data_IF_570976167068
#
_entry.id   IF_570976167068
#
_cell.length_a   1.000
_cell.length_b   1.000
_cell.length_c   1.000
_cell.angle_alpha   90.00
_cell.angle_beta   90.00
_cell.angle_gamma   90.00
#
_symmetry.space_group_name_H-M   'P 1'
#
loop_
_entity.id
_entity.type
_entity.pdbx_description
1 polymer ?
#
# COMPACT_ATOMS: atom_id res chain seq x y z
N UNK A 1 -9.74 -12.84 2.45
CA UNK A 1 -9.18 -13.10 0.95
C UNK A 1 -7.26 -13.42 1.89
N UNK A 2 -6.50 -13.66 0.76
CA UNK A 2 -4.82 -14.33 1.24
C UNK A 2 -4.20 -14.39 0.14
N UNK A 3 -2.89 -13.98 0.47
CA UNK A 3 -1.82 -13.87 -0.37
C UNK A 3 -1.39 -15.45 -0.54
N UNK A 4 -1.37 -15.56 -1.90
CA UNK A 4 -0.77 -16.97 -2.79
C UNK A 4 0.40 -16.37 -3.62
N UNK A 5 1.08 -17.74 -3.30
CA UNK A 5 2.31 -17.79 -4.39
C UNK A 5 2.21 -18.92 -5.32
N UNK A 6 2.64 -19.05 -6.60
CA UNK A 6 2.37 -19.73 -7.30
C UNK A 6 3.43 -20.05 -8.39
N UNK A 7 4.10 -21.07 -9.15
CA UNK A 7 5.36 -21.06 -10.14
C UNK A 7 4.91 -19.92 -11.41
N UNK A 8 5.25 -19.64 -11.99
CA UNK A 8 4.68 -18.66 -13.54
C UNK A 8 4.21 -20.07 -14.58
N UNK A 9 4.26 -20.88 -14.33
CA UNK A 9 3.12 -22.17 -15.15
C UNK A 9 1.92 -22.29 -14.64
N UNK A 10 1.76 -21.77 -13.13
CA UNK A 10 0.50 -22.08 -12.31
C UNK A 10 0.19 -23.08 -11.35
N UNK A 11 1.70 -23.42 -11.32
CA UNK A 11 1.95 -24.73 -10.21
C UNK A 11 2.51 -24.20 -8.97
N UNK A 12 2.32 -24.92 -7.98
CA UNK A 12 2.86 -24.90 -6.78
C UNK A 12 2.21 -24.05 -5.84
N UNK A 13 0.78 -23.99 -5.91
CA UNK A 13 0.53 -22.91 -5.43
C UNK A 13 0.33 -22.96 -4.23
N UNK A 14 0.82 -21.99 -3.36
CA UNK A 14 0.98 -21.98 -1.83
C UNK A 14 0.50 -20.73 -1.14
N UNK A 15 -0.46 -20.91 0.11
CA UNK A 15 -0.85 -19.89 0.99
C UNK A 15 0.09 -19.40 1.93
N UNK A 16 0.01 -18.32 1.51
CA UNK A 16 1.13 -17.53 2.54
C UNK A 16 0.75 -16.73 3.53
N UNK A 17 -0.65 -16.29 3.64
CA UNK A 17 -1.54 -15.69 4.71
C UNK A 17 -2.72 -16.85 5.48
N UNK A 18 -2.95 -16.20 6.80
CA UNK A 18 -3.99 -17.54 7.17
C UNK A 18 -4.73 -16.86 8.23
N UNK A 19 -4.36 -15.29 8.09
CA UNK A 19 -5.24 -14.19 9.38
C UNK A 19 -7.03 -14.29 8.71
N UNK A 20 -7.57 -13.82 9.48
CA UNK A 20 -9.04 -13.23 9.47
C UNK A 20 -8.50 -11.64 8.75
N UNK A 21 -9.56 -11.26 7.73
CA UNK A 21 -9.74 -10.12 7.19
C UNK A 21 -9.28 -10.31 5.59
N UNK A 22 -8.66 -9.36 4.92
CA UNK A 22 -8.44 -8.65 3.64
C UNK A 22 -6.99 -8.46 3.78
N UNK A 23 -6.83 -9.64 2.69
CA UNK A 23 -4.87 -9.58 2.39
C UNK A 23 -4.73 -9.39 0.97
N UNK A 24 -4.40 -8.13 0.01
CA UNK A 24 -4.42 -8.11 -0.99
C UNK A 24 -2.64 -7.27 -1.41
N UNK A 25 -2.93 -6.99 -2.91
CA UNK A 25 -2.54 -6.12 -3.46
C UNK A 25 -0.66 -6.41 -3.26
N UNK A 26 -0.42 -7.28 -3.47
CA UNK A 26 0.87 -7.87 -2.93
C UNK A 26 1.97 -7.64 -4.20
N UNK A 27 3.11 -6.98 -3.77
CA UNK A 27 4.44 -6.51 -4.73
C UNK A 27 5.86 -7.48 -3.86
N UNK A 28 6.62 -7.98 -4.93
CA UNK A 28 7.87 -8.55 -4.30
C UNK A 28 8.87 -7.70 -4.36
N UNK A 29 9.62 -7.56 -3.57
CA UNK A 29 11.48 -6.80 -3.18
C UNK A 29 11.73 -7.12 -5.25
N UNK A 30 12.66 -6.52 -5.42
CA UNK A 30 13.41 -6.45 -6.37
C UNK A 30 14.18 -7.78 -6.14
N UNK A 31 15.08 -8.34 -5.28
CA UNK A 31 15.71 -9.23 -5.24
C UNK A 31 14.86 -10.67 -4.85
N UNK A 32 13.41 -10.58 -4.45
CA UNK A 32 12.48 -11.42 -4.25
C UNK A 32 12.25 -12.18 -3.12
N UNK A 33 13.07 -11.13 -1.88
CA UNK A 33 13.27 -11.92 -0.87
C UNK A 33 11.96 -11.34 0.41
N UNK A 34 11.46 -10.16 -0.23
CA UNK A 34 9.91 -9.73 0.37
C UNK A 34 8.74 -9.71 0.11
N UNK A 35 7.86 -9.66 0.57
CA UNK A 35 6.74 -9.31 -0.20
C UNK A 35 5.94 -8.27 0.80
N UNK A 36 5.88 -7.05 0.34
CA UNK A 36 5.12 -6.01 0.58
C UNK A 36 3.28 -6.10 0.43
N UNK A 37 2.41 -5.83 1.35
CA UNK A 37 0.83 -6.00 0.56
C UNK A 37 0.15 -5.13 1.67
N UNK A 38 -1.26 -4.86 1.45
CA UNK A 38 -2.10 -3.81 1.88
C UNK A 38 -2.96 -4.78 2.84
N UNK A 39 -3.53 -5.20 4.51
CA UNK A 39 -4.03 -5.87 5.28
C UNK A 39 -5.13 -5.27 6.03
N UNK A 40 -6.51 -5.55 6.11
CA UNK A 40 -7.32 -5.33 7.56
C UNK A 40 -7.23 -5.58 8.60
N UNK A 41 -6.15 -6.54 8.64
CA UNK A 41 -6.16 -7.77 9.99
C UNK A 41 -5.85 -7.32 11.09
N UNK A 42 -5.33 -6.00 11.35
CA UNK A 42 -5.67 -5.35 12.95
C UNK A 42 -6.56 -4.84 13.39
N UNK A 43 -7.35 -4.68 12.47
CA UNK A 43 -9.17 -4.39 12.57
C UNK A 43 -9.55 -5.78 13.08
N UNK A 44 -9.19 -6.70 13.12
CA UNK A 44 -9.96 -8.05 13.55
C UNK A 44 -8.84 -8.89 14.71
N UNK A 45 -7.67 -8.08 14.95
CA UNK A 45 -6.95 -8.58 15.98
C UNK A 45 -7.58 -8.15 17.75
N UNK A 46 -7.43 -9.04 18.60
CA UNK A 46 -7.88 -8.94 19.82
C UNK A 46 -9.67 -8.89 20.12
N UNK A 47 -9.78 -7.74 20.61
CA UNK A 47 -10.99 -7.56 21.27
C UNK A 47 -11.52 -5.95 20.76
N UNK A 48 -11.84 -5.93 19.10
CA UNK A 48 -12.09 -4.64 18.99
C UNK A 48 -13.02 -3.89 19.75
N UNK A 49 -13.25 -2.65 19.50
CA UNK A 49 -14.11 -1.92 20.13
C UNK A 49 -15.44 -1.87 19.53
N UNK A 50 -16.37 -1.59 19.98
CA UNK A 50 -17.57 -1.66 19.27
C UNK A 50 -17.76 -0.41 18.20
N UNK A 51 -17.31 0.95 18.46
CA UNK A 51 -17.02 1.60 17.68
C UNK A 51 -16.28 0.97 16.20
N UNK A 52 -15.16 0.36 16.27
CA UNK A 52 -14.27 -0.19 15.28
C UNK A 52 -15.25 -1.75 14.38
N UNK A 53 -16.03 -2.30 15.45
CA UNK A 53 -16.66 -3.52 14.61
C UNK A 53 -17.67 -2.72 14.08
N UNK A 54 -18.42 -1.64 14.02
CA UNK A 54 -19.49 -0.61 13.49
C UNK A 54 -18.35 -0.30 12.24
N UNK A 55 -17.51 0.26 12.11
CA UNK A 55 -16.57 0.71 11.22
C UNK A 55 -16.01 -0.56 10.53
N UNK A 56 -15.42 -1.55 10.66
CA UNK A 56 -15.73 -2.95 9.56
C UNK A 56 -16.67 -3.27 8.76
N UNK A 57 -18.03 -3.39 9.38
CA UNK A 57 -19.27 -3.72 9.02
C UNK A 57 -19.39 -2.27 7.64
N UNK A 58 -19.30 -1.17 7.99
CA UNK A 58 -19.22 -0.11 7.03
C UNK A 58 -18.40 -0.53 6.07
N UNK A 59 -17.29 0.01 6.15
CA UNK A 59 -16.14 0.16 5.57
C UNK A 59 -14.73 -0.63 6.13
N UNK A 60 -15.15 -1.99 5.37
CA UNK A 60 -13.17 -2.61 6.16
C UNK A 60 -12.42 -2.16 5.81
N UNK A 61 -11.93 -1.14 4.53
CA UNK A 61 -11.05 -0.87 4.16
C UNK A 61 -10.19 0.16 5.15
N UNK A 62 -11.32 0.62 5.93
CA UNK A 62 -10.29 2.01 6.92
C UNK A 62 -9.54 1.35 7.58
N UNK A 63 -9.36 -0.57 7.53
CA UNK A 63 -8.34 -0.34 8.95
C UNK A 63 -6.98 -1.46 7.48
N UNK A 64 -7.45 -0.73 6.40
CA UNK A 64 -5.76 -1.86 5.55
C UNK A 64 -4.81 -0.86 5.96
N UNK A 65 -3.36 -1.53 5.88
CA UNK A 65 -2.14 -0.97 6.28
C UNK A 65 -1.57 -1.50 6.02
N UNK A 66 -0.43 -1.37 5.73
CA UNK A 66 0.57 -2.18 4.49
C UNK A 66 1.81 -3.04 5.30
N UNK A 67 1.88 -3.85 5.31
CA UNK A 67 2.84 -4.72 6.05
C UNK A 67 3.85 -5.34 4.84
N UNK A 68 4.98 -5.76 5.55
CA UNK A 68 5.69 -6.88 5.26
C UNK A 68 5.79 -7.91 5.53
N UNK A 69 6.56 -9.07 4.97
CA UNK A 69 6.64 -9.86 5.23
C UNK A 69 8.06 -11.11 4.42
N UNK A 70 8.93 -12.03 4.80
CA UNK A 70 9.93 -12.92 4.06
C UNK A 70 8.81 -13.37 2.79
N UNK A 71 8.91 -14.01 1.68
CA UNK A 71 8.68 -14.32 0.69
C UNK A 71 8.52 -15.50 1.39
N UNK A 72 9.01 -16.16 1.94
CA UNK A 72 8.15 -17.58 2.68
C UNK A 72 7.01 -17.49 3.38
N UNK A 73 6.55 -15.98 3.61
CA UNK A 73 5.55 -15.74 4.50
C UNK A 73 5.62 -15.37 5.74
N UNK A 74 7.00 -15.80 6.67
CA UNK A 74 7.45 -15.44 7.58
C UNK A 74 7.94 -14.11 8.19
N UNK A 75 8.25 -13.74 9.08
CA UNK A 75 8.46 -12.53 10.10
C UNK A 75 7.71 -11.55 9.22
N UNK A 76 6.50 -11.47 9.51
CA UNK A 76 5.43 -10.37 9.16
C UNK A 76 5.41 -9.46 10.02
N UNK A 77 5.37 -8.45 9.20
CA UNK A 77 5.99 -6.69 10.07
C UNK A 77 4.58 -5.50 9.88
N UNK A 78 3.75 -5.10 10.37
CA UNK A 78 2.93 -4.00 10.11
C UNK A 78 3.70 -2.80 10.06
N UNK A 79 3.64 -2.11 8.78
CA UNK A 79 4.57 -1.18 8.54
C UNK A 79 4.00 0.55 9.05
N UNK A 80 2.69 0.84 8.50
CA UNK A 80 1.69 2.01 8.82
C UNK A 80 0.06 1.60 10.31
N UNK A 81 0.56 2.28 10.66
CA UNK A 81 -1.40 2.70 11.49
C UNK A 81 -1.60 4.09 11.38
N UNK A 82 -2.09 4.55 10.28
CA UNK A 82 -2.53 5.78 10.21
C UNK A 82 -3.86 5.43 9.53
N UNK A 83 -5.13 6.20 9.94
CA UNK A 83 -6.35 6.41 10.09
C UNK A 83 -7.12 6.33 8.91
N UNK A 84 -7.34 5.72 7.56
CA UNK A 84 -8.23 5.64 6.48
C UNK A 84 -7.13 4.52 6.02
N UNK A 85 -7.49 4.24 4.57
CA UNK A 85 -6.87 3.50 3.61
C UNK A 85 -5.91 3.52 3.24
N UNK A 86 -4.74 2.45 4.07
CA UNK A 86 -3.32 2.22 2.83
C UNK A 86 -3.50 0.98 2.10
N UNK A 87 -2.87 1.25 0.90
CA UNK A 87 -2.87 0.26 -0.19
C UNK A 87 -1.84 0.84 -1.66
N UNK A 88 -1.65 -0.56 -2.10
CA UNK A 88 -1.13 -0.80 -3.37
C UNK A 88 0.59 -0.13 -3.08
N UNK A 89 1.21 -1.24 -2.40
CA UNK A 89 2.60 -0.94 -1.62
C UNK A 89 3.61 -1.26 -3.15
N UNK A 90 4.57 -0.70 -3.64
CA UNK A 90 5.22 -1.30 -4.34
C UNK A 90 6.95 -0.66 -3.79
N UNK A 91 7.77 -1.47 -3.66
CA UNK A 91 9.04 -1.19 -3.55
C UNK A 91 9.65 -0.50 -4.92
N UNK A 92 10.92 0.33 -4.29
CA UNK A 92 11.70 0.88 -4.93
C UNK A 92 12.43 0.08 -5.76
N UNK A 93 13.00 0.69 -7.32
CA UNK A 93 14.24 -0.29 -7.54
C UNK A 93 14.99 -0.69 -6.91
N UNK A 94 15.65 0.20 -5.98
CA UNK A 94 16.84 -0.32 -4.79
C UNK A 94 16.45 -0.99 -4.00
N UNK A 95 14.88 -1.40 -4.05
CA UNK A 95 14.59 -2.57 -2.65
C UNK A 95 14.46 -1.59 -1.21
N UNK A 96 15.38 -0.39 -1.19
CA UNK A 96 15.25 0.60 0.31
C UNK A 96 13.70 1.52 0.26
N UNK A 97 13.24 1.61 -0.43
CA UNK A 97 11.69 2.18 0.19
C UNK A 97 10.36 1.33 -0.29
N UNK A 98 9.13 1.88 0.03
CA UNK A 98 7.98 1.46 -0.35
C UNK A 98 6.95 2.76 -0.67
N UNK A 99 6.59 2.59 -1.56
CA UNK A 99 5.57 3.24 -2.00
C UNK A 99 3.91 2.80 -1.96
N UNK A 100 3.05 3.93 -1.61
CA UNK A 100 1.74 3.52 -1.52
C UNK A 100 0.75 4.46 -1.70
N UNK A 101 -0.13 4.66 -2.10
CA UNK A 101 -1.44 5.27 -1.58
C UNK A 101 -2.12 5.33 -0.31
N UNK A 102 -2.51 6.62 0.33
CA UNK A 102 -2.91 6.62 1.83
C UNK A 102 -3.91 7.68 1.97
N UNK A 103 -5.41 7.41 1.68
CA UNK A 103 -6.47 7.65 1.95
C UNK A 103 -6.68 8.96 3.16
N UNK A 104 -7.24 9.73 2.77
CA UNK A 104 -7.82 10.63 3.83
C UNK A 104 -9.17 9.40 5.23
N UNK A 105 -9.22 9.57 6.11
CA UNK A 105 -10.02 9.15 6.91
C UNK A 105 -11.73 9.01 6.97
N UNK A 106 -12.02 9.79 6.11
CA UNK A 106 -13.32 9.80 5.27
C UNK A 106 -13.36 9.52 3.67
N UNK A 107 -12.27 9.03 3.29
CA UNK A 107 -12.08 7.93 1.55
C UNK A 107 -12.29 9.24 0.95
N UNK A 108 -12.21 10.42 0.42
CA UNK A 108 -12.78 11.40 0.24
C UNK A 108 -11.23 11.92 -1.00
N UNK A 109 -10.21 11.79 -0.62
CA UNK A 109 -9.06 11.99 -1.22
C UNK A 109 -7.95 10.85 -0.80
N UNK A 110 -6.74 11.00 -1.77
CA UNK A 110 -5.73 9.95 -1.65
C UNK A 110 -4.22 10.21 -2.58
N UNK A 111 -3.54 10.43 -1.58
CA UNK A 111 -2.26 10.64 -1.96
C UNK A 111 -1.10 9.81 -1.87
N UNK A 112 -0.18 10.22 -2.43
CA UNK A 112 1.02 9.28 -2.81
C UNK A 112 1.94 9.19 -1.76
N UNK A 113 2.31 8.13 -1.18
CA UNK A 113 3.72 8.12 0.06
C UNK A 113 4.69 7.33 -0.04
N UNK A 114 5.86 7.81 0.42
CA UNK A 114 7.30 6.62 1.33
C UNK A 114 7.39 6.35 2.16
N UNK A 115 8.15 5.39 2.18
CA UNK A 115 8.87 4.70 3.90
C UNK A 115 10.11 4.44 3.05
N UNK A 116 10.67 3.93 4.23
CA UNK A 116 11.58 2.72 4.28
C UNK A 116 11.40 1.76 4.40
N UNK A 117 11.69 0.53 3.80
CA UNK A 117 11.29 -0.65 3.89
C UNK A 117 11.43 -1.14 5.45
N UNK A 118 11.87 -0.70 6.38
CA UNK A 118 12.01 -0.83 7.78
C UNK A 118 10.48 -0.48 8.39
N UNK A 119 9.42 0.55 7.76
CA UNK A 119 8.44 1.59 8.32
C UNK A 119 8.92 2.37 8.54
N UNK A 120 9.46 3.20 8.93
CA UNK A 120 10.66 4.59 9.15
C UNK A 120 10.71 5.20 8.08
N UNK A 121 10.45 6.91 8.23
CA UNK A 121 10.92 8.06 7.44
C UNK A 121 9.45 8.09 6.68
N UNK A 122 8.45 7.86 7.14
CA UNK A 122 7.26 7.99 6.57
C UNK A 122 7.06 9.77 5.35
N UNK A 123 7.22 9.79 4.72
CA UNK A 123 6.65 10.94 3.70
C UNK A 123 5.77 10.51 2.99
N UNK A 124 4.80 12.04 2.58
CA UNK A 124 3.89 12.42 1.87
C UNK A 124 4.25 12.82 0.57
N UNK A 125 4.11 12.18 -0.46
CA UNK A 125 5.10 13.04 -1.48
C UNK A 125 4.24 13.99 -2.56
N UNK A 126 2.70 13.59 -2.46
CA UNK A 126 1.82 14.44 -3.50
C UNK A 126 0.95 15.66 -2.22
N UNK A 127 0.17 16.56 -2.42
CA UNK A 127 -0.84 17.15 -1.60
C UNK A 127 -1.52 18.07 -2.51
N UNK A 128 -2.28 17.22 -3.43
CA UNK A 128 -3.19 17.21 -4.88
C UNK A 128 -4.66 17.82 -4.51
N UNK A 129 -5.17 17.39 -2.80
CA UNK A 129 -6.30 17.09 -2.59
C UNK A 129 -7.38 16.41 -3.80
N UNK A 130 -6.59 15.40 -4.38
CA UNK A 130 -7.22 14.56 -5.28
C UNK A 130 -7.39 13.22 -5.12
N UNK A 131 -8.00 12.17 -5.82
CA UNK A 131 -7.54 11.01 -5.59
C UNK A 131 -6.58 10.45 -6.60
N UNK A 132 -5.51 9.65 -5.87
CA UNK A 132 -4.02 10.04 -6.43
C UNK A 132 -4.11 8.05 -6.50
N UNK A 133 -4.03 7.45 -6.92
CA UNK A 133 -3.61 6.07 -7.46
C UNK A 133 -2.14 5.55 -7.90
N UNK A 134 -2.07 4.03 -7.35
CA UNK A 134 -1.56 3.39 -8.44
C UNK A 134 0.06 3.88 -8.34
N UNK A 135 0.47 4.35 -7.67
CA UNK A 135 2.12 4.98 -7.52
C UNK A 135 2.81 3.94 -7.60
N UNK A 136 3.97 3.74 -8.32
CA UNK A 136 4.92 3.53 -9.39
C UNK A 136 6.50 3.83 -9.49
N UNK A 137 7.88 3.40 -8.74
CA UNK A 137 8.62 3.93 -9.03
C UNK A 137 8.82 3.88 -10.74
N UNK A 138 9.72 4.65 -10.93
CA UNK A 138 10.44 4.76 -12.56
C UNK A 138 11.76 3.55 -11.87
N UNK A 139 11.98 2.69 -13.13
CA UNK A 139 13.48 1.80 -13.13
C UNK A 139 14.61 2.97 -12.75
N UNK A 140 15.11 3.97 -13.01
CA UNK A 140 15.99 4.81 -12.35
C UNK A 140 15.65 5.11 -10.86
N UNK A 141 14.53 5.07 -10.65
CA UNK A 141 14.54 5.57 -9.13
C UNK A 141 13.86 6.97 -8.48
N UNK A 142 14.07 7.62 -9.55
CA UNK A 142 14.07 9.33 -9.34
C UNK A 142 13.03 9.41 -9.59
N UNK A 143 12.17 9.19 -9.66
CA UNK A 143 10.61 9.63 -9.79
C UNK A 143 9.52 8.45 -10.05
N UNK A 144 8.29 8.49 -9.45
CA UNK A 144 7.34 7.87 -9.66
C UNK A 144 6.10 8.31 -10.57
N UNK A 145 5.25 7.47 -11.53
CA UNK A 145 4.23 7.98 -12.05
C UNK A 145 3.17 7.47 -11.18
N UNK A 146 2.19 7.92 -10.94
CA UNK A 146 0.90 7.89 -10.54
C UNK A 146 -0.32 8.55 -11.37
N UNK A 147 -1.77 7.92 -10.99
CA UNK A 147 -2.82 7.97 -11.87
C UNK A 147 -3.63 8.84 -10.81
N UNK A 148 -3.99 10.60 -10.71
CA UNK A 148 -4.39 11.10 -10.25
C UNK A 148 -6.04 11.93 -11.02
N UNK A 149 -7.27 12.28 -10.58
CA UNK A 149 -8.11 12.59 -10.89
C UNK A 149 -8.36 14.60 -10.58
N UNK A 150 -7.04 14.99 -10.35
CA UNK A 150 -7.09 16.01 -10.47
C UNK A 150 -7.58 17.06 -11.06
N UNK A 151 -8.14 16.72 -12.55
CA UNK A 151 -8.79 17.94 -13.69
C UNK A 151 -10.54 17.01 -13.37
N UNK A 152 -10.68 16.58 -12.31
CA UNK A 152 -12.34 16.44 -12.32
C UNK A 152 -12.08 14.61 -11.91
N UNK A 153 -13.80 14.80 -11.40
CA UNK A 153 -14.01 13.19 -10.46
C UNK A 153 -13.53 12.01 -11.45
N UNK A 154 -14.28 11.56 -12.63
CA UNK A 154 -14.39 10.91 -13.39
C UNK A 154 -12.73 10.87 -14.96
N UNK A 155 -11.69 12.04 -14.37
CA UNK A 155 -10.83 12.34 -15.36
C UNK A 155 -9.84 11.85 -14.93
N UNK A 156 -8.79 10.55 -14.45
CA UNK A 156 -7.84 10.14 -14.41
C UNK A 156 -6.91 10.31 -15.52
N UNK A 157 -5.74 10.90 -15.23
CA UNK A 157 -4.66 11.70 -16.04
C UNK A 157 -3.27 11.00 -15.28
N UNK A 158 -2.31 10.55 -15.87
CA UNK A 158 -1.11 9.95 -15.47
C UNK A 158 -0.29 11.50 -14.90
N UNK A 159 0.25 11.15 -13.64
CA UNK A 159 1.08 12.44 -13.35
C UNK A 159 2.60 11.95 -12.71
N UNK A 160 3.86 12.65 -12.85
CA UNK A 160 5.00 12.23 -12.34
C UNK A 160 5.11 13.17 -11.14
N UNK A 161 5.93 12.52 -9.95
CA UNK A 161 6.64 13.08 -9.23
C UNK A 161 7.93 12.59 -8.54
N UNK A 162 8.92 13.40 -8.62
CA UNK A 162 10.37 13.30 -7.80
C UNK A 162 10.13 12.13 -6.86
N UNK A 163 10.91 10.93 -6.34
CA UNK A 163 11.10 10.38 -5.36
C UNK A 163 11.67 11.04 -4.12
N UNK A 164 11.79 12.15 -3.88
CA UNK A 164 12.43 13.10 -2.96
C UNK A 164 11.31 13.69 -2.05
N UNK A 165 10.23 14.16 -3.16
CA UNK A 165 9.09 14.77 -2.89
C UNK A 165 9.32 16.30 -2.83
N UNK A 166 10.34 16.92 -3.57
CA UNK A 166 10.90 18.58 -3.49
C UNK A 166 10.32 19.40 -4.49
N UNK A 167 9.40 18.34 -5.21
CA UNK A 167 8.95 19.47 -6.65
C UNK A 167 7.49 18.72 -6.78
N UNK A 168 6.80 19.72 -7.33
CA UNK A 168 5.50 19.76 -7.66
C UNK A 168 4.96 18.90 -8.33
N UNK A 169 4.28 17.72 -8.29
CA UNK A 169 3.64 16.37 -9.28
C UNK A 169 3.51 16.99 -10.81
N UNK A 170 3.98 16.87 -12.05
CA UNK A 170 3.32 17.23 -13.45
C UNK A 170 2.65 16.08 -14.19
#
# INVERSE_FOLDING_TARGET
YDIFEAGTDGKNLKKLTKTLGYDAEGSYSPDGKKIAFASNRAGYAGKPSAADVEKLKLDPSYFMDIYIMDADGKNLKQLTKMPGYDGGPFFSPDGKRITWRHFTEDGSQAEVWTMKVDGTDQKQLTRLGAMSWAPYYHPSGDYLVFATNLLGFANFEVYMVDAAGEKDPV
#
